data_IF_390427662609
#
_entry.id   IF_390427662609
#
_cell.length_a   1.000
_cell.length_b   1.000
_cell.length_c   1.000
_cell.angle_alpha   90.00
_cell.angle_beta   90.00
_cell.angle_gamma   90.00
#
_symmetry.space_group_name_H-M   'P 1'
#
loop_
_entity.id
_entity.type
_entity.pdbx_description
1 polymer ?
#
# COMPACT_ATOMS: atom_id res chain seq x y z
N UNK A 1 9.25 4.29 19.13
CA UNK A 1 9.54 5.32 19.00
C UNK A 1 9.66 6.15 17.47
N UNK A 2 9.91 4.79 16.64
CA UNK A 2 10.28 5.00 15.12
C UNK A 2 9.14 5.37 14.31
N UNK A 3 7.90 5.32 14.74
CA UNK A 3 6.60 5.05 14.14
C UNK A 3 6.55 6.74 14.22
N UNK A 4 6.32 7.41 14.69
CA UNK A 4 6.33 8.54 14.75
C UNK A 4 7.19 9.91 13.74
N UNK A 5 8.43 8.94 13.38
CA UNK A 5 9.31 9.41 12.30
C UNK A 5 8.57 9.48 11.17
N UNK A 6 8.30 8.29 11.17
CA UNK A 6 7.89 8.19 9.39
C UNK A 6 6.49 8.77 9.62
N UNK A 7 5.86 9.11 10.09
CA UNK A 7 4.43 9.22 9.99
C UNK A 7 3.62 7.75 9.91
N UNK A 8 3.60 6.65 10.53
CA UNK A 8 3.26 5.48 9.97
C UNK A 8 1.64 5.37 10.95
N UNK A 9 0.86 4.96 10.87
CA UNK A 9 -0.55 5.27 11.50
C UNK A 9 -0.91 3.48 11.13
N UNK A 10 -1.78 3.02 12.36
CA UNK A 10 -2.40 1.67 11.94
C UNK A 10 -3.92 2.15 11.77
N UNK A 11 -4.71 1.91 10.42
CA UNK A 11 -5.93 2.17 10.08
C UNK A 11 -6.38 0.78 9.68
N UNK A 12 -8.16 1.10 9.22
CA UNK A 12 -8.61 0.35 8.82
C UNK A 12 -9.44 0.74 7.23
N UNK A 13 -9.03 0.02 6.18
CA UNK A 13 -9.17 0.03 4.82
C UNK A 13 -10.82 -0.33 4.55
N UNK A 14 -11.73 -0.02 4.30
CA UNK A 14 -13.16 -0.84 3.25
C UNK A 14 -12.56 -1.23 2.06
N UNK A 15 -12.70 -2.55 1.45
CA UNK A 15 -12.68 -2.87 0.08
C UNK A 15 -14.35 -3.21 -0.33
N UNK A 16 -15.09 -2.64 -1.36
CA UNK A 16 -15.59 -2.62 -1.65
C UNK A 16 -16.38 -1.44 -2.02
N UNK A 17 -18.29 -1.72 -2.43
CA UNK A 17 -18.87 -0.28 -1.71
C UNK A 17 -19.34 -0.69 -0.69
N UNK A 18 -19.25 0.79 -0.19
CA UNK A 18 -18.89 0.58 1.35
C UNK A 18 -20.49 1.26 1.86
N UNK A 19 -21.45 1.89 1.02
CA UNK A 19 -22.64 1.93 1.67
C UNK A 19 -24.17 0.79 1.31
N UNK A 20 -23.09 -0.25 0.52
CA UNK A 20 -23.95 -1.50 0.69
C UNK A 20 -23.79 -2.19 1.37
N UNK A 21 -25.23 -3.07 2.47
CA UNK A 21 -24.74 -4.14 3.46
C UNK A 21 -24.27 -5.32 2.75
N UNK A 22 -23.44 -5.91 3.42
CA UNK A 22 -22.71 -7.26 3.31
C UNK A 22 -21.96 -7.30 2.04
N UNK A 23 -21.46 -6.40 0.92
CA UNK A 23 -20.83 -5.78 -0.20
C UNK A 23 -19.24 -5.42 0.34
N UNK A 24 -19.03 -5.12 1.10
CA UNK A 24 -17.45 -4.92 1.65
C UNK A 24 -16.55 -5.85 2.87
N UNK A 25 -15.72 -5.31 2.73
CA UNK A 25 -14.93 -5.98 3.77
C UNK A 25 -13.58 -4.62 4.66
N UNK A 26 -13.10 -5.20 5.56
CA UNK A 26 -12.55 -4.18 6.08
C UNK A 26 -11.33 -4.87 6.48
N UNK A 27 -10.10 -4.25 6.26
CA UNK A 27 -9.01 -5.03 6.12
C UNK A 27 -8.23 -4.04 7.17
N UNK A 28 -7.67 -4.15 8.02
CA UNK A 28 -6.37 -3.84 8.79
C UNK A 28 -5.06 -3.78 8.31
N UNK A 29 -4.70 -2.83 8.33
CA UNK A 29 -3.39 -2.09 7.74
C UNK A 29 -2.26 -0.93 8.51
N UNK A 30 -1.54 -0.33 7.64
CA UNK A 30 -0.75 0.84 8.14
C UNK A 30 -0.50 1.83 6.43
N UNK A 31 -1.10 3.01 7.13
CA UNK A 31 -0.89 4.10 6.43
C UNK A 31 0.64 4.85 6.27
N UNK A 32 0.66 5.36 5.08
CA UNK A 32 1.85 6.08 4.91
C UNK A 32 1.16 7.46 4.43
N UNK A 33 2.04 8.25 4.27
CA UNK A 33 1.35 9.57 3.84
C UNK A 33 0.26 10.06 3.76
N UNK A 34 -0.79 9.14 4.78
CA UNK A 34 -2.15 9.76 4.26
C UNK A 34 -3.23 9.03 3.05
N UNK A 35 -2.42 8.37 2.46
CA UNK A 35 -2.55 8.37 1.08
C UNK A 35 -2.60 6.33 0.61
N UNK A 36 -1.27 6.21 1.44
CA UNK A 36 -0.74 4.95 0.82
C UNK A 36 -1.27 3.92 1.82
N UNK A 37 -2.04 3.07 1.94
CA UNK A 37 -2.44 2.04 3.01
C UNK A 37 -2.04 0.55 2.44
N UNK A 38 -1.10 0.02 3.27
CA UNK A 38 -0.20 -1.53 3.22
C UNK A 38 -1.00 -2.39 4.19
N UNK A 39 -1.14 -3.83 3.43
CA UNK A 39 -1.98 -4.66 4.14
C UNK A 39 -1.31 -5.77 3.55
N UNK A 40 -1.23 -7.20 5.02
CA UNK A 40 -1.03 -8.37 3.75
C UNK A 40 -2.43 -9.42 4.23
N UNK A 41 -2.00 -9.63 3.00
CA UNK A 41 -3.43 -11.12 2.41
C UNK A 41 -2.61 -12.36 2.26
N UNK A 42 -2.87 -13.31 2.56
CA UNK A 42 -2.32 -14.50 2.50
C UNK A 42 -0.96 -14.53 2.51
N UNK A 43 -0.01 -13.53 3.16
CA UNK A 43 1.35 -13.56 3.37
C UNK A 43 1.90 -13.10 1.64
N UNK A 44 0.83 -11.97 1.29
CA UNK A 44 1.32 -10.99 0.20
C UNK A 44 1.58 -9.87 0.92
N UNK A 45 2.19 -8.84 0.87
CA UNK A 45 2.03 -7.73 1.18
C UNK A 45 1.71 -6.96 -0.12
N UNK A 46 0.86 -6.38 -0.06
CA UNK A 46 -0.40 -4.89 -0.80
C UNK A 46 0.02 -4.07 -0.12
N UNK A 47 -0.04 -3.05 -1.40
CA UNK A 47 0.38 -1.53 -1.17
C UNK A 47 -1.43 -1.07 -2.65
N UNK A 48 -2.30 0.02 -1.47
CA UNK A 48 -3.44 0.38 -2.34
C UNK A 48 -3.24 2.09 -2.24
N UNK A 49 -3.76 2.68 -3.13
CA UNK A 49 -4.36 4.07 -2.86
C UNK A 49 -5.50 4.08 -2.08
N UNK A 50 -5.68 4.82 -1.18
CA UNK A 50 -6.82 5.38 -0.15
C UNK A 50 -7.75 6.90 -0.22
N UNK A 51 -9.04 6.51 0.16
CA UNK A 51 -9.16 8.09 0.08
C UNK A 51 -9.98 8.01 1.92
N UNK A 52 -9.44 8.84 2.54
CA UNK A 52 -10.13 9.47 3.75
C UNK A 52 -11.77 9.91 3.69
N UNK A 53 -12.22 9.45 4.39
CA UNK A 53 -13.65 9.70 4.90
C UNK A 53 -14.03 10.22 6.14
N UNK A 54 -14.38 11.34 6.21
CA UNK A 54 -14.90 12.22 7.33
C UNK A 54 -16.22 11.42 8.22
N UNK A 55 -15.84 10.63 9.30
CA UNK A 55 -16.95 10.13 10.17
C UNK A 55 -16.57 10.45 11.53
N UNK A 56 -17.53 11.30 12.60
CA UNK A 56 -16.62 11.41 13.62
C UNK A 56 -16.48 10.68 14.51
N UNK A 57 -16.76 9.40 14.07
CA UNK A 57 -16.87 7.96 15.27
C UNK A 57 -15.85 7.21 14.47
N UNK A 58 -15.28 7.42 13.36
CA UNK A 58 -14.41 6.57 12.58
C UNK A 58 -12.90 7.23 11.93
N UNK A 59 -12.21 7.87 12.93
CA UNK A 59 -11.10 8.82 12.84
C UNK A 59 -10.08 7.87 12.07
N UNK A 60 -9.73 6.32 12.27
CA UNK A 60 -9.07 5.71 11.32
C UNK A 60 -9.51 4.81 10.43
N UNK A 61 -10.37 5.20 10.14
CA UNK A 61 -11.32 4.85 8.91
C UNK A 61 -10.55 5.31 7.50
N UNK A 62 -10.40 4.53 6.46
CA UNK A 62 -10.10 4.52 4.40
C UNK A 62 -10.80 4.34 4.02
N UNK A 63 -11.46 4.31 2.66
CA UNK A 63 -11.90 3.56 1.81
C UNK A 63 -10.62 3.38 0.46
N UNK A 64 -10.90 2.29 -0.02
CA UNK A 64 -10.21 1.76 -1.25
C UNK A 64 -10.47 3.06 -2.28
N UNK A 65 -8.72 3.04 -2.94
CA UNK A 65 -9.16 4.54 -4.24
C UNK A 65 -9.58 3.29 -5.11
N UNK A 66 -9.07 4.40 -6.28
CA UNK A 66 -9.61 3.97 -7.52
C UNK A 66 -8.11 3.17 -8.77
N UNK A 67 -7.31 3.39 -7.92
CA UNK A 67 -6.07 3.00 -8.68
C UNK A 67 -6.31 1.90 -7.88
N UNK A 68 -6.14 0.66 -8.95
CA UNK A 68 -5.36 -0.57 -8.97
C UNK A 68 -4.05 -0.76 -7.69
N UNK A 69 -4.24 -1.70 -6.90
CA UNK A 69 -3.39 -1.78 -5.89
C UNK A 69 -1.64 -2.54 -6.83
N UNK A 70 -0.44 -2.30 -5.72
CA UNK A 70 0.49 -3.05 -6.00
C UNK A 70 0.78 -3.94 -5.46
N UNK A 71 1.01 -5.02 -5.40
CA UNK A 71 1.58 -6.21 -4.87
C UNK A 71 3.37 -5.66 -5.04
N UNK A 72 3.82 -6.32 -3.00
CA UNK A 72 5.37 -5.55 -3.23
C UNK A 72 6.20 -6.88 -2.87
N UNK A 73 5.68 -7.78 -1.93
CA UNK A 73 6.48 -8.66 -1.99
C UNK A 73 5.30 -10.65 -1.45
N UNK A 74 5.85 -12.10 -1.75
CA UNK A 74 5.06 -12.99 -1.29
C UNK A 74 6.20 -13.32 -0.22
N UNK A 75 5.19 -14.67 0.84
CA UNK A 75 5.51 -15.18 1.62
C UNK A 75 6.32 -14.52 2.71
N UNK A 76 5.72 -13.24 3.03
CA UNK A 76 6.07 -12.42 4.05
C UNK A 76 5.29 -13.27 5.22
N UNK A 77 6.65 -13.21 6.44
CA UNK A 77 6.00 -13.36 7.79
C UNK A 77 6.10 -12.29 8.90
N UNK A 78 5.09 -12.56 9.69
CA UNK A 78 5.87 -11.49 10.82
C UNK A 78 4.58 -9.75 10.79
N UNK A 79 4.81 -8.84 11.85
CA UNK A 79 3.80 -7.69 11.68
C UNK A 79 3.47 -6.76 10.95
N UNK A 80 2.59 -6.47 10.08
CA UNK A 80 2.57 -5.58 9.30
C UNK A 80 3.00 -4.18 9.72
N UNK A 81 3.41 -3.56 10.76
CA UNK A 81 4.04 -2.31 10.91
C UNK A 81 5.54 -2.44 10.76
N UNK A 82 6.08 -3.69 11.67
CA UNK A 82 7.62 -4.00 11.09
C UNK A 82 8.17 -4.16 9.70
N UNK A 83 7.14 -4.97 8.95
CA UNK A 83 7.57 -5.09 7.44
C UNK A 83 7.55 -3.94 6.30
N UNK A 84 6.31 -3.21 6.72
CA UNK A 84 6.08 -1.55 5.91
C UNK A 84 7.36 -1.02 6.22
N UNK A 85 7.62 -1.27 7.80
CA UNK A 85 8.67 0.19 8.21
C UNK A 85 9.82 -0.24 7.71
N UNK A 86 10.12 -1.61 7.57
CA UNK A 86 11.80 -2.10 7.02
C UNK A 86 11.81 -1.80 5.18
N UNK A 87 10.95 -2.17 4.87
CA UNK A 87 10.60 -1.77 2.87
C UNK A 87 10.77 -0.41 2.88
N UNK A 88 10.16 0.38 3.94
CA UNK A 88 9.91 1.92 3.53
C UNK A 88 11.48 2.66 3.54
N UNK A 89 11.98 1.53 5.15
CA UNK A 89 13.38 2.30 4.96
C UNK A 89 14.53 1.79 3.75
N UNK A 90 14.25 0.79 3.37
CA UNK A 90 15.25 0.34 1.95
C UNK A 90 14.77 0.64 1.11
N UNK A 91 13.43 1.27 0.54
CA UNK A 91 13.29 1.99 -0.61
C UNK A 91 13.89 3.67 -0.76
N UNK A 92 14.12 3.99 0.58
CA UNK A 92 14.89 5.59 0.93
C UNK A 92 16.05 5.68 0.51
N UNK A 93 16.47 4.02 1.03
CA UNK A 93 18.11 3.99 0.73
C UNK A 93 18.24 3.71 -0.51
N UNK A 94 17.04 2.93 -1.63
CA UNK A 94 17.40 2.57 -2.95
C UNK A 94 17.40 4.46 -4.00
N UNK A 95 18.29 4.22 -5.03
CA UNK A 95 17.70 5.35 -6.42
C UNK A 95 16.10 4.80 -6.89
N UNK A 96 15.43 5.68 -7.10
CA UNK A 96 13.94 5.04 -7.46
C UNK A 96 14.24 4.34 -8.91
N UNK A 97 15.43 4.54 -9.89
CA UNK A 97 15.30 3.39 -10.68
C UNK A 97 15.77 2.28 -10.22
N UNK A 98 16.83 1.86 -9.36
CA UNK A 98 17.13 0.90 -8.57
C UNK A 98 16.15 -0.08 -8.18
N UNK A 99 15.15 1.00 -7.20
CA UNK A 99 13.65 0.51 -7.14
C UNK A 99 12.97 -0.13 -8.33
N UNK A 100 12.79 0.40 -9.29
CA UNK A 100 12.19 -0.03 -10.57
C UNK A 100 12.28 -0.87 -11.02
N UNK A 101 14.29 -1.20 -11.15
CA UNK A 101 14.65 -2.03 -11.69
C UNK A 101 14.21 -3.43 -10.85
N UNK A 102 14.71 -3.13 -9.65
CA UNK A 102 14.94 -5.19 -8.99
C UNK A 102 13.75 -5.02 -8.29
N UNK A 103 12.73 -4.53 -7.86
CA UNK A 103 11.64 -4.94 -6.74
C UNK A 103 10.57 -5.35 -7.78
N UNK A 104 9.84 -4.45 -8.47
CA UNK A 104 8.68 -4.90 -9.64
C UNK A 104 8.58 -5.47 -10.40
N UNK A 105 9.89 -5.66 -11.02
CA UNK A 105 10.52 -6.67 -12.51
C UNK A 105 10.18 -7.85 -11.82
N UNK A 106 10.48 -8.49 -10.60
CA UNK A 106 10.25 -9.86 -10.26
C UNK A 106 9.26 -10.03 -10.21
N UNK A 107 8.22 -9.47 -9.81
CA UNK A 107 7.01 -10.19 -9.77
C UNK A 107 6.69 -10.85 -10.76
N UNK A 108 5.78 -12.36 -10.45
CA UNK A 108 5.65 -13.29 -10.96
C UNK A 108 3.99 -13.18 -11.96
N UNK A 109 4.48 -13.14 -13.10
CA UNK A 109 3.28 -13.15 -14.15
C UNK A 109 2.68 -11.48 -14.13
N UNK A 110 3.42 -10.49 -14.49
CA UNK A 110 3.45 -9.26 -14.74
C UNK A 110 3.75 -9.12 -16.49
N UNK A 111 2.91 -8.63 -16.99
CA UNK A 111 3.01 -8.01 -18.74
C UNK A 111 4.07 -6.93 -18.61
N UNK A 112 5.03 -6.97 -19.86
CA UNK A 112 5.39 -5.14 -20.15
C UNK A 112 5.28 -4.51 -19.56
N UNK A 113 6.26 -3.95 -18.94
CA UNK A 113 6.48 -2.49 -18.41
C UNK A 113 6.87 -1.44 -19.48
N UNK A 114 5.81 -0.77 -20.05
CA UNK A 114 6.05 0.35 -21.02
C UNK A 114 6.24 1.61 -20.39
N UNK A 115 7.62 2.33 -20.14
CA UNK A 115 7.80 3.58 -19.80
C UNK A 115 8.22 4.43 -21.04
N UNK A 116 7.12 5.43 -21.64
CA UNK A 116 7.74 6.25 -21.96
C UNK A 116 7.86 7.71 -21.43
N UNK A 117 9.39 7.66 -21.82
CA UNK A 117 10.03 8.34 -20.79
C UNK A 117 10.04 9.73 -21.63
N UNK A 118 9.89 10.21 -22.90
CA UNK A 118 9.47 11.44 -23.68
C UNK A 118 7.72 11.85 -23.66
N UNK A 119 7.93 12.87 -23.29
CA UNK A 119 6.18 13.23 -24.34
C UNK A 119 6.53 13.82 -25.70
N UNK A 120 5.65 13.16 -26.64
CA UNK A 120 5.92 13.71 -27.62
C UNK A 120 5.31 15.33 -27.86
N UNK A 121 6.62 16.30 -28.36
CA UNK A 121 6.20 17.52 -28.54
C UNK A 121 5.24 17.29 -29.67
#
# INVERSE_FOLDING_TARGET
>A
MLESVMGLERVSMVQGPYDLPHMYEICEGVLYDRQYFFYLENGILCLRHVKKVEQPYHTHLYLDGESGGLQLAEGVQGEVMQVVTEIIERLRAKDGLTFLFDEPLWLYGRGPIELNLFKKG
#
